data_IF_658370943919
#
_entry.id   IF_658370943919
#
_cell.length_a   1.000
_cell.length_b   1.000
_cell.length_c   1.000
_cell.angle_alpha   90.00
_cell.angle_beta   90.00
_cell.angle_gamma   90.00
#
_symmetry.space_group_name_H-M   'P 1'
#
loop_
_entity.id
_entity.type
_entity.pdbx_description
1 polymer ?
#
# COMPACT_ATOMS: atom_id res chain seq x y z
N UNK A 1 -87.27 -90.70 -22.31
CA UNK A 1 -87.63 -89.95 -23.06
C UNK A 1 -88.13 -89.05 -21.98
N UNK A 2 -88.85 -88.55 -20.86
CA UNK A 2 -89.47 -87.46 -20.00
C UNK A 2 -88.38 -87.61 -19.00
N UNK A 3 -87.67 -88.56 -18.08
CA UNK A 3 -86.48 -88.57 -17.83
C UNK A 3 -85.62 -87.24 -18.03
N UNK A 4 -85.37 -87.89 -19.36
CA UNK A 4 -84.08 -87.29 -19.82
C UNK A 4 -84.24 -85.82 -20.59
N UNK A 5 -85.42 -85.39 -20.82
CA UNK A 5 -85.60 -83.80 -20.76
C UNK A 5 -85.79 -83.44 -19.28
N UNK A 6 -86.11 -83.45 -18.74
CA UNK A 6 -86.02 -82.99 -16.96
C UNK A 6 -84.15 -82.68 -16.92
N UNK A 7 -83.65 -84.11 -17.46
CA UNK A 7 -82.12 -83.80 -16.99
C UNK A 7 -81.67 -82.72 -17.97
N UNK A 8 -81.75 -82.81 -19.12
CA UNK A 8 -81.27 -81.41 -19.51
C UNK A 8 -81.59 -80.27 -19.45
N UNK A 9 -83.20 -79.77 -19.36
CA UNK A 9 -83.65 -78.82 -18.94
C UNK A 9 -82.88 -78.49 -17.34
N UNK A 10 -82.33 -79.43 -16.49
CA UNK A 10 -81.82 -78.98 -15.15
C UNK A 10 -80.50 -79.00 -15.26
N UNK A 11 -79.97 -79.25 -16.53
CA UNK A 11 -78.64 -79.18 -16.73
C UNK A 11 -78.55 -77.22 -17.54
N UNK A 12 -79.20 -77.03 -18.47
CA UNK A 12 -79.39 -75.85 -19.07
C UNK A 12 -79.78 -75.13 -17.76
N UNK A 13 -80.62 -74.73 -16.91
CA UNK A 13 -80.87 -74.00 -15.91
C UNK A 13 -79.73 -73.87 -14.92
N UNK A 14 -78.84 -75.12 -14.75
CA UNK A 14 -78.11 -74.78 -13.60
C UNK A 14 -76.48 -74.31 -14.81
N UNK A 15 -76.85 -74.07 -16.13
CA UNK A 15 -75.49 -73.26 -16.88
C UNK A 15 -75.91 -71.80 -16.77
N UNK A 16 -77.39 -71.45 -16.82
CA UNK A 16 -78.14 -70.12 -16.52
C UNK A 16 -77.59 -69.64 -15.56
N UNK A 17 -77.99 -70.55 -14.14
CA UNK A 17 -77.17 -70.22 -13.14
C UNK A 17 -75.50 -69.52 -12.80
N UNK A 18 -74.90 -70.21 -13.31
CA UNK A 18 -73.63 -70.42 -13.60
C UNK A 18 -72.96 -68.91 -14.50
N UNK A 19 -73.80 -68.53 -15.04
CA UNK A 19 -73.45 -67.80 -15.76
C UNK A 19 -73.78 -66.48 -15.82
N UNK A 20 -75.21 -66.03 -14.87
CA UNK A 20 -75.43 -65.09 -13.93
C UNK A 20 -74.75 -64.71 -12.91
N UNK A 21 -73.86 -65.98 -12.24
CA UNK A 21 -73.22 -65.73 -10.95
C UNK A 21 -71.66 -65.38 -11.72
N UNK A 22 -71.67 -66.01 -12.77
CA UNK A 22 -70.18 -65.61 -13.11
C UNK A 22 -69.82 -63.83 -13.86
N UNK A 23 -71.36 -63.35 -14.21
CA UNK A 23 -71.68 -62.12 -14.95
C UNK A 23 -71.53 -60.80 -13.07
N UNK A 24 -72.03 -61.71 -12.22
CA UNK A 24 -72.43 -60.58 -11.25
C UNK A 24 -70.79 -60.86 -10.43
N UNK A 25 -70.21 -61.56 -10.59
CA UNK A 25 -68.82 -61.97 -10.19
C UNK A 25 -68.12 -61.05 -10.83
N UNK A 26 -68.00 -60.69 -11.79
CA UNK A 26 -67.50 -60.23 -12.83
C UNK A 26 -67.60 -58.64 -12.60
N UNK A 27 -69.26 -58.36 -12.66
CA UNK A 27 -69.21 -57.03 -12.39
C UNK A 27 -68.60 -56.45 -10.83
N UNK A 28 -68.63 -57.20 -9.89
CA UNK A 28 -68.61 -57.03 -8.68
C UNK A 28 -66.99 -56.91 -8.18
N UNK A 29 -66.34 -57.49 -9.54
CA UNK A 29 -64.48 -57.50 -9.64
C UNK A 29 -64.65 -55.93 -10.21
N UNK A 30 -65.30 -55.66 -11.11
CA UNK A 30 -65.29 -53.84 -11.84
C UNK A 30 -65.38 -53.03 -10.84
N UNK A 31 -66.52 -53.54 -9.87
CA UNK A 31 -66.57 -52.73 -8.68
C UNK A 31 -66.03 -52.50 -8.19
N UNK A 32 -65.33 -53.51 -7.66
CA UNK A 32 -63.86 -53.66 -6.54
C UNK A 32 -62.67 -52.66 -7.15
N UNK A 33 -62.61 -53.00 -8.50
CA UNK A 33 -61.55 -52.18 -9.39
C UNK A 33 -61.73 -50.67 -9.39
N UNK A 34 -62.93 -49.99 -9.58
CA UNK A 34 -63.33 -49.37 -9.51
C UNK A 34 -62.88 -47.91 -8.38
N UNK A 35 -63.30 -49.29 -7.42
CA UNK A 35 -63.15 -48.52 -5.77
C UNK A 35 -61.43 -48.55 -5.77
N UNK A 36 -61.12 -49.27 -5.95
CA UNK A 36 -59.55 -49.47 -5.79
C UNK A 36 -58.72 -47.84 -6.59
N UNK A 37 -59.31 -47.82 -7.77
CA UNK A 37 -58.59 -47.29 -8.63
C UNK A 37 -59.11 -45.78 -7.95
N UNK A 38 -60.22 -45.49 -7.63
CA UNK A 38 -60.15 -44.17 -7.05
C UNK A 38 -60.21 -43.93 -5.97
N UNK A 39 -59.92 -44.84 -5.21
CA UNK A 39 -58.40 -44.20 -3.45
C UNK A 39 -57.16 -44.60 -3.60
N UNK A 40 -56.70 -44.99 -4.62
CA UNK A 40 -55.00 -44.48 -5.03
C UNK A 40 -55.09 -43.19 -5.83
N UNK A 41 -56.25 -42.53 -6.44
CA UNK A 41 -56.12 -41.67 -7.66
C UNK A 41 -56.23 -40.31 -6.14
N UNK A 42 -57.53 -40.93 -5.28
CA UNK A 42 -57.69 -39.78 -4.12
C UNK A 42 -56.56 -39.81 -3.35
N UNK A 43 -55.59 -40.96 -3.02
CA UNK A 43 -54.73 -40.90 -2.18
C UNK A 43 -53.21 -40.11 -2.64
N UNK A 44 -53.23 -40.25 -4.33
CA UNK A 44 -52.26 -39.55 -4.94
C UNK A 44 -52.52 -38.07 -4.74
N UNK A 45 -54.03 -37.58 -4.76
CA UNK A 45 -53.87 -36.41 -5.26
C UNK A 45 -53.68 -35.81 -3.75
N UNK A 46 -53.94 -36.53 -2.35
CA UNK A 46 -54.07 -36.41 -1.41
C UNK A 46 -52.38 -35.83 -1.25
N UNK A 47 -51.32 -36.41 -1.08
CA UNK A 47 -49.99 -37.01 -1.30
C UNK A 47 -49.29 -35.20 -1.98
N UNK A 48 -49.49 -35.32 -3.43
CA UNK A 48 -49.19 -34.22 -4.00
C UNK A 48 -49.54 -33.09 -3.50
N UNK A 49 -50.76 -32.72 -2.62
CA UNK A 49 -51.12 -31.23 -2.05
C UNK A 49 -50.67 -31.48 -1.44
N UNK A 50 -50.28 -32.53 -0.05
CA UNK A 50 -49.20 -32.84 1.05
C UNK A 50 -48.07 -32.12 0.97
N UNK A 51 -47.16 -32.35 -0.14
CA UNK A 51 -46.12 -32.32 -0.64
C UNK A 51 -46.04 -30.88 -1.44
N UNK A 52 -47.01 -30.33 -2.02
CA UNK A 52 -46.94 -29.09 -2.50
C UNK A 52 -47.13 -28.05 -1.31
N UNK A 53 -47.97 -28.30 -0.04
CA UNK A 53 -48.02 -27.56 0.90
C UNK A 53 -46.48 -27.25 1.68
N UNK A 54 -45.80 -28.66 1.85
CA UNK A 54 -44.57 -28.79 2.72
C UNK A 54 -43.03 -27.64 1.59
N UNK A 55 -43.63 -28.32 0.41
CA UNK A 55 -42.31 -27.28 -0.45
C UNK A 55 -42.72 -25.76 -0.47
N UNK A 56 -43.98 -25.71 -0.15
CA UNK A 56 -44.36 -23.80 -0.52
C UNK A 56 -44.05 -23.64 1.55
N UNK A 57 -44.10 -24.02 1.89
CA UNK A 57 -43.69 -23.87 4.10
C UNK A 57 -42.09 -23.92 3.80
N UNK A 58 -41.61 -24.61 2.74
CA UNK A 58 -40.02 -24.59 2.78
C UNK A 58 -39.39 -23.15 2.25
N UNK A 59 -39.92 -23.50 1.12
CA UNK A 59 -40.16 -22.08 0.31
C UNK A 59 -40.15 -20.84 1.17
N UNK A 60 -41.06 -20.27 1.55
CA UNK A 60 -41.25 -19.74 2.77
C UNK A 60 -40.46 -19.53 3.70
N UNK A 61 -39.90 -20.59 4.35
CA UNK A 61 -39.15 -20.32 5.23
C UNK A 61 -37.15 -19.94 4.60
N UNK A 62 -36.95 -20.47 3.88
CA UNK A 62 -35.93 -20.26 3.19
C UNK A 62 -36.07 -18.49 2.56
N UNK A 63 -37.12 -18.27 2.32
CA UNK A 63 -37.22 -16.42 1.70
C UNK A 63 -37.17 -16.01 2.73
N UNK A 64 -37.74 -16.39 4.29
CA UNK A 64 -37.69 -15.44 5.49
C UNK A 64 -35.99 -15.19 5.67
N UNK A 65 -35.50 -16.49 5.71
CA UNK A 65 -33.94 -16.78 6.13
C UNK A 65 -33.26 -15.99 5.29
N UNK A 66 -33.37 -16.05 4.07
CA UNK A 66 -32.66 -15.13 2.85
C UNK A 66 -33.01 -13.41 3.00
N UNK A 67 -34.04 -13.27 3.49
CA UNK A 67 -34.42 -11.92 3.81
C UNK A 67 -33.89 -11.43 5.26
N UNK A 68 -33.95 -11.88 6.08
CA UNK A 68 -33.26 -11.76 7.49
C UNK A 68 -31.40 -12.21 7.10
N UNK A 69 -31.14 -12.56 6.31
CA UNK A 69 -29.06 -12.71 6.14
C UNK A 69 -29.53 -10.89 5.59
N UNK A 70 -30.12 -10.66 4.30
CA UNK A 70 -29.68 -9.87 3.40
C UNK A 70 -29.74 -8.62 4.62
N UNK A 71 -30.95 -8.19 5.35
CA UNK A 71 -30.77 -7.18 6.70
C UNK A 71 -29.41 -7.51 7.27
N UNK A 72 -29.19 -8.37 7.68
CA UNK A 72 -28.09 -8.73 8.73
C UNK A 72 -27.08 -7.91 7.78
N UNK A 73 -26.88 -8.57 6.88
CA UNK A 73 -25.78 -7.84 5.42
C UNK A 73 -25.91 -6.04 5.66
N UNK A 74 -27.00 -5.47 5.56
CA UNK A 74 -27.18 -4.22 4.88
C UNK A 74 -27.38 -3.89 6.22
N UNK A 75 -27.40 -4.00 7.12
CA UNK A 75 -27.20 -3.46 8.64
C UNK A 75 -26.08 -3.27 9.01
N UNK A 76 -25.08 -4.41 9.04
CA UNK A 76 -23.60 -4.77 9.11
C UNK A 76 -22.37 -3.88 8.44
N UNK A 77 -23.26 -3.39 6.90
CA UNK A 77 -22.83 -2.41 6.06
C UNK A 77 -23.23 -1.40 6.23
N UNK A 78 -23.84 -0.56 6.92
CA UNK A 78 -24.44 0.33 7.24
C UNK A 78 -23.76 0.69 8.85
N UNK A 79 -23.36 0.01 9.28
CA UNK A 79 -22.74 0.10 10.63
C UNK A 79 -21.50 0.08 10.57
N UNK A 80 -20.62 -0.41 9.46
CA UNK A 80 -19.32 -0.35 9.22
C UNK A 80 -19.04 1.04 8.27
N UNK A 81 -20.09 1.11 7.55
CA UNK A 81 -19.87 2.90 6.85
C UNK A 81 -19.85 3.74 7.52
N UNK A 82 -20.94 3.51 8.72
CA UNK A 82 -20.75 4.79 9.67
C UNK A 82 -19.85 5.04 10.68
N UNK A 83 -19.44 3.85 10.81
CA UNK A 83 -18.08 3.88 12.05
C UNK A 83 -16.94 3.96 11.33
N UNK A 84 -16.49 3.75 9.84
CA UNK A 84 -15.43 4.36 9.06
C UNK A 84 -15.72 5.90 9.45
N UNK A 85 -17.27 6.58 8.72
CA UNK A 85 -17.20 8.05 8.89
C UNK A 85 -17.18 8.59 9.83
N UNK A 86 -17.46 8.28 10.99
CA UNK A 86 -16.81 8.65 12.38
C UNK A 86 -14.98 8.29 12.69
N UNK A 87 -14.63 7.75 12.35
CA UNK A 87 -13.29 7.68 12.21
C UNK A 87 -12.30 8.27 11.66
N UNK A 88 -13.15 8.46 10.40
CA UNK A 88 -12.84 9.64 9.18
C UNK A 88 -12.80 11.08 9.90
N UNK A 89 -14.44 11.27 10.16
CA UNK A 89 -14.27 12.47 11.09
C UNK A 89 -13.47 12.76 12.05
N UNK A 90 -12.94 11.80 13.37
CA UNK A 90 -12.61 12.09 14.47
C UNK A 90 -10.96 12.17 14.03
N UNK A 91 -10.26 12.00 12.95
CA UNK A 91 -8.78 11.51 11.94
C UNK A 91 -9.00 12.87 11.62
N UNK A 92 -10.21 13.54 10.84
CA UNK A 92 -10.28 14.71 10.10
C UNK A 92 -9.85 15.97 11.60
N UNK A 93 -10.74 15.76 12.63
CA UNK A 93 -10.89 17.02 13.28
C UNK A 93 -9.53 16.58 14.34
N UNK A 94 -8.89 15.26 14.72
CA UNK A 94 -7.42 15.49 15.06
C UNK A 94 -6.62 16.16 14.24
N UNK A 95 -6.49 15.76 13.26
CA UNK A 95 -5.11 16.21 11.90
C UNK A 95 -5.59 17.61 12.21
N UNK A 96 -6.68 18.14 11.75
CA UNK A 96 -7.10 20.15 12.37
C UNK A 96 -6.42 21.05 13.14
N UNK A 97 -6.84 19.79 14.34
CA UNK A 97 -5.87 20.16 15.96
C UNK A 97 -4.98 20.78 15.53
N UNK A 98 -4.25 19.19 15.12
CA UNK A 98 -2.80 19.03 15.17
C UNK A 98 -2.56 20.08 14.70
N UNK A 99 -2.76 20.56 12.77
CA UNK A 99 -1.86 21.38 12.38
C UNK A 99 -2.53 22.89 12.70
N UNK A 100 -3.39 23.21 13.08
CA UNK A 100 -4.06 24.79 13.75
C UNK A 100 -3.25 24.73 15.12
N UNK A 101 -2.64 23.86 15.96
CA UNK A 101 -1.49 23.67 16.93
C UNK A 101 -0.36 24.32 16.14
N UNK A 102 0.30 23.65 15.14
CA UNK A 102 1.55 24.13 14.70
C UNK A 102 1.37 25.37 13.63
N UNK A 103 0.38 26.04 13.94
CA UNK A 103 0.09 27.38 13.12
C UNK A 103 -0.43 27.39 11.50
N UNK A 104 -0.93 26.28 11.24
CA UNK A 104 -1.59 26.56 10.08
C UNK A 104 -3.00 27.40 10.22
N UNK A 105 -3.46 28.02 9.15
CA UNK A 105 -4.50 28.37 9.26
C UNK A 105 -5.72 27.39 8.29
N UNK A 106 -7.02 27.60 9.16
CA UNK A 106 -8.23 26.71 9.01
C UNK A 106 -8.19 26.41 7.00
N UNK A 107 -8.16 27.64 6.01
CA UNK A 107 -7.64 27.19 4.99
C UNK A 107 -6.85 26.39 4.19
N UNK A 108 -5.61 26.95 4.96
CA UNK A 108 -4.55 25.78 4.77
C UNK A 108 -4.60 24.20 5.11
N UNK A 109 -5.30 24.19 6.03
CA UNK A 109 -5.38 23.04 6.83
C UNK A 109 -6.67 22.10 5.48
N UNK A 110 -7.89 22.67 5.34
CA UNK A 110 -8.71 22.49 4.83
C UNK A 110 -8.31 21.76 3.09
N UNK A 111 -6.90 22.70 2.28
CA UNK A 111 -6.40 22.36 1.45
C UNK A 111 -5.54 21.07 1.66
N UNK A 112 -4.53 20.86 2.84
CA UNK A 112 -3.75 19.71 3.16
C UNK A 112 -4.40 18.85 3.24
N UNK A 113 -5.71 18.83 3.91
CA UNK A 113 -6.79 17.63 4.02
C UNK A 113 -7.75 17.30 2.41
N UNK A 114 -7.74 18.04 1.64
CA UNK A 114 -8.07 18.15 0.28
C UNK A 114 -7.52 17.41 -1.02
N UNK A 115 -6.18 17.44 -0.75
CA UNK A 115 -5.11 16.91 -1.42
C UNK A 115 -4.76 18.23 -2.31
N UNK A 116 -5.67 19.27 -2.22
CA UNK A 116 -4.77 20.52 -2.92
C UNK A 116 -3.18 20.81 -2.69
N UNK A 117 -2.22 20.97 -3.68
CA UNK A 117 -1.20 21.20 -3.46
C UNK A 117 -0.74 22.23 -2.70
N UNK A 118 0.17 22.71 -1.97
CA UNK A 118 0.45 23.88 -0.81
C UNK A 118 0.80 25.28 -2.29
N UNK A 119 -0.11 26.37 -1.95
CA UNK A 119 0.93 27.57 -2.03
C UNK A 119 2.37 27.63 -1.32
N UNK A 120 3.48 27.56 -1.82
CA UNK A 120 4.73 27.66 -1.67
C UNK A 120 4.94 28.21 -0.49
N UNK A 121 5.75 27.60 0.81
CA UNK A 121 6.07 28.41 1.65
C UNK A 121 5.23 28.51 3.11
N UNK A 122 5.51 28.26 3.86
CA UNK A 122 6.55 28.73 5.16
C UNK A 122 7.09 27.07 5.62
N UNK A 123 7.68 25.95 4.70
CA UNK A 123 8.86 25.59 4.94
C UNK A 123 9.73 26.30 5.54
N UNK A 124 10.20 26.74 6.46
CA UNK A 124 11.71 27.48 6.94
C UNK A 124 13.02 26.83 6.52
N UNK A 125 13.59 27.33 5.82
CA UNK A 125 14.28 26.67 5.19
C UNK A 125 15.14 26.56 6.21
N UNK A 126 15.66 25.11 6.36
CA UNK A 126 16.39 24.40 7.43
C UNK A 126 17.74 25.90 7.14
N UNK A 127 17.99 26.58 7.24
CA UNK A 127 19.39 27.83 6.92
C UNK A 127 20.36 27.10 7.27
N UNK A 128 21.11 25.72 6.40
CA UNK A 128 22.11 25.51 6.59
C UNK A 128 23.10 26.70 6.84
N UNK A 129 23.86 26.96 7.97
CA UNK A 129 24.78 28.01 8.20
C UNK A 129 25.71 28.06 6.84
N UNK A 130 25.76 29.66 6.38
CA UNK A 130 26.98 29.38 4.93
C UNK A 130 27.68 29.98 5.55
N UNK A 131 29.08 29.27 5.59
CA UNK A 131 30.57 29.54 6.10
C UNK A 131 30.97 30.16 4.93
N UNK A 132 31.77 30.96 5.05
CA UNK A 132 32.42 31.63 3.98
C UNK A 132 34.29 31.14 4.05
N UNK A 133 34.77 30.27 3.39
CA UNK A 133 36.00 29.67 3.26
C UNK A 133 36.68 31.15 2.46
N UNK A 134 37.97 31.22 3.75
CA UNK A 134 39.05 31.94 3.01
C UNK A 134 40.73 31.45 3.26
N UNK A 135 41.20 31.58 2.45
CA UNK A 135 42.92 31.86 3.18
C UNK A 135 43.22 32.20 3.97
N UNK A 136 44.31 31.14 4.86
CA UNK A 136 45.21 32.13 5.94
C UNK A 136 45.89 33.20 5.10
N UNK A 137 46.86 33.07 4.16
CA UNK A 137 46.94 33.94 2.86
C UNK A 137 46.46 35.16 3.13
N UNK A 138 45.01 35.60 2.67
CA UNK A 138 44.33 36.65 2.38
C UNK A 138 44.02 37.18 3.95
N UNK A 139 43.52 36.24 5.14
CA UNK A 139 42.86 37.24 5.86
C UNK A 139 43.97 36.30 7.40
N UNK A 140 44.53 37.39 8.09
CA UNK A 140 45.38 36.93 9.17
C UNK A 140 44.19 36.93 10.46
N UNK A 141 44.23 35.44 11.03
CA UNK A 141 43.38 35.43 12.73
C UNK A 141 43.45 36.78 13.20
N UNK A 142 44.12 37.68 13.50
CA UNK A 142 44.92 38.34 14.27
C UNK A 142 43.37 39.78 13.87
N UNK A 143 43.30 39.50 12.41
CA UNK A 143 42.45 40.82 12.01
C UNK A 143 40.98 39.99 12.25
N UNK A 144 40.71 38.71 12.33
CA UNK A 144 39.44 38.86 12.98
C UNK A 144 39.20 38.51 13.82
N UNK A 145 40.06 38.68 14.95
CA UNK A 145 39.89 39.14 16.56
C UNK A 145 39.86 40.08 16.32
N UNK A 146 40.63 41.18 16.00
CA UNK A 146 40.68 42.53 16.24
C UNK A 146 39.41 43.10 15.68
N UNK A 147 38.43 42.47 14.86
CA UNK A 147 37.18 42.79 14.51
C UNK A 147 35.88 42.26 14.82
N UNK A 148 36.68 41.12 15.45
CA UNK A 148 35.28 40.42 16.71
C UNK A 148 34.69 39.65 15.65
N UNK A 149 35.45 38.64 14.87
CA UNK A 149 34.52 37.91 13.98
C UNK A 149 34.44 36.42 14.09
N UNK A 150 33.76 35.73 14.55
CA UNK A 150 33.68 34.47 14.55
C UNK A 150 34.40 33.86 13.98
N UNK A 151 35.60 32.88 14.16
CA UNK A 151 36.07 32.16 12.79
C UNK A 151 36.57 30.59 13.94
N UNK A 152 36.38 29.48 12.40
CA UNK A 152 37.15 28.37 13.14
C UNK A 152 38.28 27.86 11.66
N UNK A 153 39.53 27.14 11.95
CA UNK A 153 40.45 26.46 11.13
C UNK A 153 39.26 25.44 10.62
N UNK A 154 39.66 25.62 9.38
CA UNK A 154 39.28 24.18 8.42
C UNK A 154 39.93 22.57 9.19
N UNK A 155 38.54 21.60 9.41
CA UNK A 155 39.41 20.80 10.15
C UNK A 155 40.07 19.48 9.01
N UNK A 156 39.80 20.00 7.61
CA UNK A 156 40.57 19.42 6.48
C UNK A 156 42.11 19.99 6.33
N UNK A 157 41.39 21.29 6.29
CA UNK A 157 42.64 22.05 5.71
C UNK A 157 43.18 23.05 6.84
N UNK A 158 44.28 23.11 7.66
CA UNK A 158 44.73 24.12 8.25
C UNK A 158 45.22 25.90 7.53
N UNK A 159 45.34 25.70 6.52
CA UNK A 159 45.28 26.62 5.43
C UNK A 159 44.16 27.35 5.01
N UNK A 160 42.99 26.85 5.38
CA UNK A 160 41.99 27.74 5.53
C UNK A 160 41.30 28.05 6.47
N UNK A 161 40.69 29.31 6.91
CA UNK A 161 39.95 29.63 8.16
C UNK A 161 38.25 29.96 7.41
N UNK A 162 36.99 29.36 8.22
CA UNK A 162 36.07 29.12 7.87
C UNK A 162 35.72 30.43 9.13
N UNK A 163 34.66 30.97 8.09
CA UNK A 163 34.13 32.51 9.14
C UNK A 163 32.45 32.25 9.09
N UNK A 164 32.08 32.06 10.14
CA UNK A 164 30.47 31.72 10.56
C UNK A 164 29.80 32.82 10.60
N UNK A 165 30.34 34.14 10.22
CA UNK A 165 29.58 35.60 9.82
C UNK A 165 29.20 35.83 8.14
N UNK A 166 28.12 35.86 7.79
CA UNK A 166 28.23 36.68 6.44
C UNK A 166 29.12 37.96 6.37
N UNK A 167 30.38 37.91 5.33
CA UNK A 167 30.86 39.52 5.53
C UNK A 167 30.19 40.08 4.43
N UNK A 168 29.94 41.51 4.09
CA UNK A 168 29.69 41.96 2.51
C UNK A 168 30.92 42.30 1.74
N UNK A 169 31.14 42.09 0.68
CA UNK A 169 32.01 43.05 -0.44
C UNK A 169 32.86 43.93 0.24
N UNK A 170 32.11 44.85 1.52
CA UNK A 170 33.28 46.02 1.55
C UNK A 170 33.75 45.79 2.54
N UNK A 171 33.13 44.79 3.86
CA UNK A 171 34.15 44.39 4.80
C UNK A 171 35.13 43.38 5.11
N UNK A 172 35.40 42.88 3.55
CA UNK A 172 35.98 41.88 3.12
C UNK A 172 37.34 42.94 2.86
N UNK A 173 36.97 43.64 1.72
CA UNK A 173 37.58 44.51 1.59
C UNK A 173 38.78 45.47 2.51
N UNK A 174 38.09 45.85 3.93
CA UNK A 174 38.92 46.41 4.79
C UNK A 174 39.52 45.42 6.04
N UNK A 175 39.41 44.12 5.82
CA UNK A 175 39.90 43.15 6.31
C UNK A 175 41.33 42.53 5.57
N UNK A 176 41.60 42.52 4.24
CA UNK A 176 42.40 42.56 3.55
C UNK A 176 43.35 43.69 3.81
N UNK A 177 43.01 44.62 3.98
CA UNK A 177 43.56 46.04 3.90
C UNK A 177 44.56 45.73 5.34
N UNK A 178 43.62 45.64 6.41
CA UNK A 178 44.11 45.59 7.34
C UNK A 178 45.46 44.20 7.33
N UNK A 179 44.83 43.38 7.03
CA UNK A 179 45.98 42.29 7.40
C UNK A 179 47.08 42.47 6.26
N UNK A 180 47.12 43.29 5.16
CA UNK A 180 48.02 43.34 4.28
C UNK A 180 49.22 44.59 5.47
N UNK A 181 48.51 45.87 6.11
CA UNK A 181 49.19 46.26 6.87
C UNK A 181 50.13 45.69 8.08
N UNK A 182 49.20 44.76 8.75
CA UNK A 182 49.83 43.68 9.58
C UNK A 182 51.25 43.04 9.18
N UNK A 183 51.04 42.43 7.79
CA UNK A 183 52.08 41.81 7.33
C UNK A 183 53.43 42.69 7.36
N UNK A 184 53.18 43.84 6.44
CA UNK A 184 53.96 44.58 6.27
C UNK A 184 54.41 45.61 7.45
N UNK A 185 53.77 45.92 8.34
CA UNK A 185 54.77 45.83 9.97
C UNK A 185 55.31 44.77 10.48
N UNK A 186 55.02 43.22 10.21
CA UNK A 186 55.95 42.54 11.14
C UNK A 186 56.92 42.43 9.98
N UNK A 187 57.09 42.25 8.67
CA UNK A 187 58.09 42.34 7.92
C UNK A 187 59.27 43.23 8.08
N UNK A 188 59.11 43.87 8.79
CA UNK A 188 59.93 44.95 9.32
C UNK A 188 60.41 44.62 10.49
N UNK A 189 60.21 43.72 11.12
CA UNK A 189 60.71 43.65 12.40
C UNK A 189 61.05 42.11 12.16
N UNK A 190 61.35 41.42 11.64
CA UNK A 190 61.94 39.72 10.91
C UNK A 190 63.84 40.32 10.68
N UNK A 191 64.09 39.72 11.75
CA UNK A 191 65.85 40.01 11.73
C UNK A 191 66.66 39.44 10.17
N UNK A 192 68.06 40.07 9.94
CA UNK A 192 68.06 39.46 8.59
C UNK A 192 68.64 38.01 8.57
N UNK A 193 68.62 36.86 7.55
CA UNK A 193 68.59 35.53 7.62
C UNK A 193 70.09 34.95 7.95
N UNK A 194 70.81 34.24 8.29
CA UNK A 194 71.97 33.67 8.62
C UNK A 194 72.77 33.12 7.17
N UNK A 195 73.40 33.73 7.19
CA UNK A 195 74.29 33.01 5.84
C UNK A 195 74.13 31.73 5.86
N UNK A 196 74.14 31.31 4.13
CA UNK A 196 73.66 29.62 3.93
C UNK A 196 75.39 29.34 3.32
N UNK A 197 75.67 28.24 2.98
CA UNK A 197 77.22 27.86 2.90
C UNK A 197 77.45 27.41 1.38
N UNK A 198 78.21 27.97 0.81
CA UNK A 198 78.62 27.84 -0.64
C UNK A 198 78.21 26.84 -1.22
N UNK A 199 78.02 26.40 -2.10
CA UNK A 199 77.39 24.95 -3.27
C UNK A 199 78.60 24.73 -3.88
N UNK A 200 78.99 23.54 -3.53
CA UNK A 200 79.96 22.49 -4.04
C UNK A 200 79.55 21.48 -5.55
N UNK A 201 80.34 21.71 -6.36
CA UNK A 201 79.80 21.34 -7.77
C UNK A 201 80.12 19.60 -7.72
N UNK A 202 78.94 19.08 -8.16
CA UNK A 202 78.88 17.83 -8.55
C UNK A 202 78.32 16.90 -10.12
N UNK A 203 79.37 17.07 -11.12
CA UNK A 203 78.63 16.00 -12.49
C UNK A 203 78.18 15.20 -11.64
N UNK A 204 76.90 14.39 -12.75
CA UNK A 204 77.11 13.06 -12.96
C UNK A 204 76.16 13.21 -14.00
N UNK A 205 76.77 11.71 -14.61
CA UNK A 205 76.13 11.35 -16.11
C UNK A 205 75.01 10.14 -15.92
N UNK A 206 74.55 10.07 -17.18
CA UNK A 206 73.76 8.96 -17.70
C UNK A 206 72.49 8.41 -17.26
N UNK A 207 71.60 8.31 -18.10
CA UNK A 207 70.94 6.65 -18.70
C UNK A 207 69.51 7.09 -17.63
N UNK A 208 68.70 7.33 -18.74
CA UNK A 208 66.76 7.24 -18.56
C UNK A 208 66.72 5.69 -19.21
N UNK A 209 66.19 5.02 -18.24
CA UNK A 209 65.67 3.82 -18.03
C UNK A 209 64.13 3.90 -17.59
N UNK A 210 63.31 3.68 -18.54
CA UNK A 210 61.83 3.17 -18.50
C UNK A 210 61.23 1.69 -18.12
N UNK A 211 61.23 1.31 -17.13
CA UNK A 211 60.04 0.00 -17.12
C UNK A 211 59.07 0.29 -17.68
N UNK A 212 58.38 0.10 -18.60
CA UNK A 212 57.22 -0.37 -19.59
C UNK A 212 56.56 -1.22 -19.22
N UNK A 213 55.80 -1.24 -17.46
CA UNK A 213 55.13 -2.43 -17.01
C UNK A 213 53.58 -2.28 -17.95
N UNK A 214 53.75 -3.42 -18.28
CA UNK A 214 52.59 -4.05 -19.40
C UNK A 214 51.71 -4.37 -18.80
N UNK A 215 50.24 -3.79 -19.45
CA UNK A 215 49.21 -3.80 -18.78
C UNK A 215 48.42 -5.39 -18.63
N UNK A 216 48.35 -6.05 -17.85
CA UNK A 216 47.58 -7.21 -17.93
C UNK A 216 46.01 -6.50 -17.97
N UNK A 217 45.59 -7.60 -18.96
CA UNK A 217 43.93 -6.76 -19.84
C UNK A 217 43.49 -8.29 -18.52
N UNK A 218 42.48 -7.71 -17.65
CA UNK A 218 41.23 -8.52 -17.15
C UNK A 218 40.19 -8.56 -17.76
N UNK A 219 39.74 -9.58 -17.49
CA UNK A 219 38.91 -10.22 -18.46
C UNK A 219 37.24 -9.20 -17.61
N UNK A 220 36.34 -9.11 -18.59
CA UNK A 220 35.52 -8.63 -18.33
C UNK A 220 34.54 -9.49 -17.99
N UNK A 221 33.77 -10.32 -16.92
CA UNK A 221 32.79 -11.11 -16.82
C UNK A 221 31.17 -10.31 -17.28
N UNK A 222 30.75 -11.02 -17.64
CA UNK A 222 29.59 -10.72 -18.53
C UNK A 222 28.11 -10.60 -17.79
N UNK A 223 27.15 -9.55 -18.51
CA UNK A 223 26.30 -9.36 -18.13
C UNK A 223 25.25 -11.12 -18.99
N UNK A 224 23.92 -11.42 -18.59
CA UNK A 224 23.57 -12.70 -19.28
C UNK A 224 22.72 -13.45 -18.42
N UNK A 225 21.52 -13.17 -18.81
CA UNK A 225 20.11 -13.76 -17.90
C UNK A 225 19.62 -15.16 -18.09
N UNK A 226 19.04 -16.17 -17.80
CA UNK A 226 18.84 -17.00 -17.82
C UNK A 226 17.92 -18.06 -16.26
N UNK A 227 17.14 -18.02 -16.22
CA UNK A 227 16.00 -19.14 -16.15
C UNK A 227 16.05 -20.24 -15.53
N UNK A 228 15.51 -20.41 -14.39
CA UNK A 228 14.68 -21.75 -13.68
C UNK A 228 13.65 -21.95 -12.62
#
# INVERSE_FOLDING_TARGET
MQHDLEAQRYIDDQLIVRRAQAREEEEAEKEHEKRIREKIETERTRKEAEEAERREYEAKLKKQAVDEYNRIEAEKKQKEKKDKEKADREFEERARATLAKSGYTDDQITSILKGEEKPKSHAHPAIKPTFIKVSSLHISPETLDFFHIPWEWDDRDKEFILIKRWITDDEQEELFEHTKALRHGQKLLIAPAPPQPQVGVRVRDRDEMYLVRTRKKSPRRASGWGLW
#
